data_IF_358032395141
#
_entry.id   IF_358032395141
#
_cell.length_a   1.000
_cell.length_b   1.000
_cell.length_c   1.000
_cell.angle_alpha   90.00
_cell.angle_beta   90.00
_cell.angle_gamma   90.00
#
_symmetry.space_group_name_H-M   'P 1'
#
loop_
_entity.id
_entity.type
_entity.pdbx_description
1 polymer ?
#
# COMPACT_ATOMS: atom_id res chain seq x y z
N UNK A 1 24.47 6.22 20.35
CA UNK A 1 23.69 5.27 21.11
C UNK A 1 22.77 6.12 22.21
N UNK A 2 22.10 5.26 22.98
CA UNK A 2 21.06 6.27 24.20
C UNK A 2 21.79 7.14 24.99
N UNK A 3 21.45 8.11 25.37
CA UNK A 3 21.89 9.42 26.11
C UNK A 3 23.17 10.27 25.17
N UNK A 4 23.41 9.49 24.32
CA UNK A 4 24.65 10.54 23.09
C UNK A 4 23.65 11.81 22.57
N UNK A 5 24.58 12.94 22.59
CA UNK A 5 24.39 13.50 22.13
C UNK A 5 23.61 14.04 20.82
N UNK A 6 23.19 14.69 20.62
CA UNK A 6 21.98 15.08 19.00
C UNK A 6 22.51 16.44 18.52
N UNK A 7 22.58 17.06 17.39
CA UNK A 7 22.15 18.29 17.09
C UNK A 7 21.54 18.37 15.76
N UNK A 8 20.32 18.73 16.04
CA UNK A 8 19.05 18.80 14.68
C UNK A 8 19.25 20.03 14.32
N UNK A 9 19.49 20.29 12.59
CA UNK A 9 19.25 22.17 12.00
C UNK A 9 18.90 21.64 11.15
N UNK A 10 18.20 23.27 10.69
CA UNK A 10 16.91 23.43 9.67
C UNK A 10 16.69 24.99 9.79
N UNK A 11 15.07 24.85 9.04
CA UNK A 11 14.57 26.21 8.78
C UNK A 11 13.71 25.98 9.32
N UNK A 12 13.08 26.28 10.34
CA UNK A 12 12.08 25.82 10.94
C UNK A 12 10.59 27.24 10.18
N UNK A 13 9.23 26.81 10.59
CA UNK A 13 8.58 27.56 9.91
C UNK A 13 8.63 29.02 10.26
N UNK A 14 7.97 29.98 9.37
CA UNK A 14 7.98 31.45 10.02
C UNK A 14 9.39 32.54 10.10
N UNK A 15 10.53 31.64 9.56
CA UNK A 15 11.88 32.58 9.33
C UNK A 15 12.85 31.77 8.58
N UNK A 16 13.61 32.52 7.87
CA UNK A 16 14.49 32.14 6.93
C UNK A 16 15.89 32.11 7.53
N UNK A 17 16.27 31.98 9.03
CA UNK A 17 17.40 31.86 9.21
C UNK A 17 17.71 30.43 9.56
N UNK A 18 18.82 30.07 9.84
CA UNK A 18 19.07 28.32 10.65
C UNK A 18 18.67 28.66 12.10
N UNK A 19 18.12 27.30 12.78
CA UNK A 19 17.67 27.34 13.37
C UNK A 19 18.38 25.96 13.96
N UNK A 20 19.06 25.95 15.35
CA UNK A 20 20.22 24.68 15.67
C UNK A 20 19.07 24.09 16.92
N UNK A 21 19.25 22.90 17.21
CA UNK A 21 18.46 22.54 18.91
C UNK A 21 19.44 21.21 19.19
N UNK A 22 19.63 21.16 20.66
CA UNK A 22 20.13 20.26 20.74
C UNK A 22 19.54 19.39 21.99
N UNK A 23 20.03 18.30 21.35
CA UNK A 23 19.50 17.13 22.75
C UNK A 23 20.15 16.09 22.69
N UNK A 24 19.72 14.77 23.46
CA UNK A 24 19.86 13.49 23.81
C UNK A 24 19.35 12.26 22.74
N UNK A 25 19.88 11.22 22.07
CA UNK A 25 19.03 10.20 21.97
C UNK A 25 18.10 9.77 23.43
N UNK A 26 16.81 9.54 23.59
CA UNK A 26 15.96 9.45 24.06
C UNK A 26 15.52 7.28 24.16
N UNK A 27 15.26 6.99 22.95
CA UNK A 27 15.33 5.69 22.44
C UNK A 27 15.18 5.26 20.97
N UNK A 28 15.76 4.45 20.66
CA UNK A 28 15.56 3.37 19.55
C UNK A 28 14.60 2.46 19.31
N UNK A 29 13.71 2.90 18.37
CA UNK A 29 12.77 1.63 18.04
C UNK A 29 12.21 1.58 16.91
N UNK A 30 11.12 0.94 16.16
CA UNK A 30 10.67 0.43 14.76
C UNK A 30 9.10 1.42 15.46
N UNK A 31 9.39 2.44 13.94
CA UNK A 31 8.32 3.59 13.96
C UNK A 31 7.91 3.42 12.76
N UNK A 32 6.47 3.91 12.62
CA UNK A 32 5.76 4.08 11.25
C UNK A 32 6.16 5.50 10.34
N UNK A 33 6.71 5.42 8.92
CA UNK A 33 7.16 6.73 8.74
C UNK A 33 5.84 7.03 7.91
N UNK A 34 4.92 6.93 7.29
CA UNK A 34 3.89 6.98 6.83
C UNK A 34 2.45 6.82 7.43
N UNK A 35 1.46 7.28 7.07
CA UNK A 35 -0.18 6.24 7.12
C UNK A 35 -0.04 5.34 6.14
N UNK A 36 -0.08 4.29 6.78
CA UNK A 36 -0.40 2.67 6.24
C UNK A 36 0.92 2.36 5.78
N UNK A 37 2.09 3.36 5.58
CA UNK A 37 3.51 2.52 5.38
C UNK A 37 4.55 1.56 6.48
N UNK A 38 5.65 1.24 6.22
CA UNK A 38 6.56 0.50 6.61
C UNK A 38 6.80 0.92 8.19
N UNK A 39 7.04 0.12 9.16
CA UNK A 39 7.65 0.12 10.34
C UNK A 39 9.11 0.28 10.12
N UNK A 40 10.29 1.48 10.18
CA UNK A 40 11.72 1.10 9.99
C UNK A 40 11.98 1.55 11.79
N UNK A 41 13.18 1.67 11.25
CA UNK A 41 14.48 2.25 12.57
C UNK A 41 14.04 3.43 12.95
N UNK A 42 13.70 4.12 14.02
CA UNK A 42 13.76 5.56 14.02
C UNK A 42 14.72 5.97 15.15
N UNK A 43 15.06 6.93 15.56
CA UNK A 43 16.17 7.20 16.89
C UNK A 43 15.07 8.24 17.09
N UNK A 44 14.47 8.62 18.22
CA UNK A 44 13.70 9.50 19.07
C UNK A 44 14.82 10.08 19.88
N UNK A 45 14.58 11.58 19.77
CA UNK A 45 15.52 12.78 20.40
C UNK A 45 14.49 13.41 21.69
N UNK A 46 14.81 14.33 22.21
CA UNK A 46 14.48 15.48 23.41
C UNK A 46 14.96 16.24 23.04
N UNK A 47 15.35 16.71 21.64
CA UNK A 47 15.89 18.01 20.93
C UNK A 47 14.31 18.59 19.92
N UNK A 48 14.28 19.74 20.39
CA UNK A 48 13.04 20.42 19.69
C UNK A 48 13.05 19.91 18.02
N UNK A 49 11.99 19.41 17.39
CA UNK A 49 11.34 19.56 15.70
C UNK A 49 10.88 19.82 15.85
N UNK A 50 10.73 21.33 15.24
CA UNK A 50 9.48 21.85 14.24
C UNK A 50 9.29 21.66 13.17
N UNK A 51 8.08 21.74 12.45
CA UNK A 51 7.89 21.75 10.90
C UNK A 51 8.78 22.92 10.66
N UNK A 52 9.37 22.53 8.98
CA UNK A 52 10.48 23.15 8.88
C UNK A 52 12.09 23.07 8.80
N UNK A 53 12.28 22.16 9.93
CA UNK A 53 13.60 21.38 10.43
C UNK A 53 13.28 20.11 9.73
N UNK A 54 12.35 19.18 9.58
CA UNK A 54 12.35 17.68 9.00
C UNK A 54 13.45 18.47 7.64
N UNK A 55 13.65 16.94 7.14
CA UNK A 55 14.90 17.31 6.33
C UNK A 55 16.06 17.84 5.95
N UNK A 56 16.23 18.17 7.44
CA UNK A 56 17.63 19.15 7.74
C UNK A 56 18.58 17.55 8.41
N UNK A 57 19.67 17.98 8.15
CA UNK A 57 20.61 16.89 9.24
C UNK A 57 20.59 17.00 10.59
N UNK A 58 20.63 15.88 11.11
CA UNK A 58 21.10 15.86 12.61
C UNK A 58 22.41 14.85 12.99
N UNK A 59 22.94 15.94 13.80
CA UNK A 59 24.62 15.43 14.08
C UNK A 59 24.94 15.20 15.42
N UNK A 60 25.98 14.44 15.32
CA UNK A 60 26.39 13.98 16.77
C UNK A 60 27.64 14.54 17.48
N UNK A 61 28.35 13.85 18.13
CA UNK A 61 29.40 14.92 19.08
C UNK A 61 30.45 15.50 18.33
N UNK A 62 30.54 14.76 17.01
CA UNK A 62 31.89 15.00 15.93
C UNK A 62 31.60 15.72 15.22
N UNK A 63 30.25 16.06 14.63
CA UNK A 63 29.89 16.98 13.87
C UNK A 63 29.43 15.36 12.46
N UNK A 64 29.11 14.60 12.75
CA UNK A 64 29.20 13.53 11.65
C UNK A 64 27.59 13.36 11.55
N UNK A 65 26.98 13.39 10.50
CA UNK A 65 25.42 13.19 9.89
C UNK A 65 24.75 11.77 10.53
N UNK A 66 24.06 11.81 11.58
CA UNK A 66 23.70 10.84 12.02
C UNK A 66 22.48 10.38 11.84
N UNK A 67 22.27 11.03 11.03
CA UNK A 67 20.47 11.19 10.38
C UNK A 67 19.73 12.35 9.88
N UNK A 68 18.83 12.26 9.32
CA UNK A 68 17.84 13.21 8.84
C UNK A 68 16.96 13.44 9.74
N UNK A 69 16.59 14.70 10.55
CA UNK A 69 15.35 15.13 11.10
C UNK A 69 13.74 14.79 10.43
N UNK A 70 13.06 14.10 10.86
CA UNK A 70 12.09 13.53 10.50
C UNK A 70 10.47 14.19 11.30
N UNK A 71 10.28 13.91 11.93
CA UNK A 71 9.08 14.22 12.66
C UNK A 71 9.13 14.45 13.95
N UNK A 72 8.01 15.60 14.73
CA UNK A 72 7.69 15.43 16.12
C UNK A 72 6.37 15.11 16.31
N UNK A 73 6.30 13.88 17.64
CA UNK A 73 5.36 13.48 17.86
C UNK A 73 4.13 14.23 18.01
N UNK A 74 3.24 13.92 17.39
CA UNK A 74 2.11 15.25 17.79
C UNK A 74 1.17 15.35 18.85
N UNK A 75 1.43 16.27 19.73
CA UNK A 75 0.65 16.78 20.64
C UNK A 75 1.55 16.49 22.38
N UNK A 76 3.19 16.09 21.83
CA UNK A 76 4.14 15.37 22.77
C UNK A 76 4.94 16.58 22.58
N UNK A 77 5.53 17.43 24.05
CA UNK A 77 6.93 18.22 24.11
C UNK A 77 8.22 17.63 23.97
N UNK A 78 9.18 18.02 23.89
CA UNK A 78 10.41 17.53 23.66
C UNK A 78 10.22 15.95 22.90
N UNK A 79 9.74 15.29 21.72
CA UNK A 79 9.71 14.09 21.74
C UNK A 79 10.12 14.52 19.87
N UNK A 80 11.46 14.33 19.74
CA UNK A 80 11.81 14.45 17.52
C UNK A 80 11.64 13.32 17.42
N UNK A 81 12.09 12.88 16.09
CA UNK A 81 12.29 11.39 15.61
C UNK A 81 13.48 11.91 14.37
N UNK A 82 14.49 11.19 14.42
CA UNK A 82 15.59 10.78 13.37
C UNK A 82 14.97 9.81 11.87
N UNK A 83 15.78 10.22 11.13
CA UNK A 83 15.41 8.73 10.30
C UNK A 83 16.87 8.51 10.54
N UNK A 84 17.69 7.05 11.02
CA UNK A 84 19.26 7.05 10.83
C UNK A 84 19.75 6.96 9.94
N UNK A 85 21.00 7.35 9.94
CA UNK A 85 22.52 7.12 8.81
C UNK A 85 21.69 5.77 8.30
N UNK A 86 21.95 4.58 8.79
CA UNK A 86 22.02 3.31 8.31
C UNK A 86 20.66 3.06 7.37
N UNK A 87 19.61 3.60 7.41
CA UNK A 87 18.22 3.86 6.69
C UNK A 87 18.93 4.67 5.35
N UNK A 88 19.31 6.10 5.33
CA UNK A 88 19.65 7.10 4.22
C UNK A 88 20.65 6.15 3.79
N UNK A 89 21.45 5.25 4.27
CA UNK A 89 22.38 4.68 3.37
C UNK A 89 22.48 3.33 2.41
N UNK A 90 21.43 2.66 2.87
CA UNK A 90 20.48 1.64 2.43
C UNK A 90 19.42 2.58 1.25
N UNK A 91 18.61 3.77 1.45
CA UNK A 91 18.01 3.83 0.34
C UNK A 91 19.01 4.59 -0.93
N UNK A 92 20.36 5.15 -0.54
CA UNK A 92 20.95 5.75 -1.23
C UNK A 92 22.02 4.50 -1.86
N UNK A 93 21.95 3.20 -1.58
CA UNK A 93 22.92 2.03 -2.11
C UNK A 93 21.83 1.37 -2.96
N UNK A 94 20.58 1.27 -2.48
CA UNK A 94 19.55 0.59 -3.62
C UNK A 94 19.19 1.84 -4.89
N UNK A 95 19.27 2.91 -4.54
CA UNK A 95 19.35 4.07 -5.46
C UNK A 95 20.62 4.10 -6.63
N UNK A 96 21.94 3.88 -5.85
CA UNK A 96 23.35 3.80 -6.80
C UNK A 96 23.11 2.56 -7.25
N UNK A 97 22.46 1.45 -7.15
CA UNK A 97 22.84 0.48 -7.75
C UNK A 97 21.72 0.23 -8.97
N UNK A 98 20.54 0.55 -8.82
CA UNK A 98 19.08 0.23 -9.78
C UNK A 98 18.55 1.43 -10.23
N UNK A 99 19.30 2.54 -10.10
CA UNK A 99 19.23 4.01 -10.37
C UNK A 99 17.52 4.22 -10.34
N UNK A 100 16.67 3.54 -9.24
CA UNK A 100 15.55 3.81 -9.13
C UNK A 100 15.39 3.23 -7.06
N UNK A 101 14.29 3.65 -6.37
CA UNK A 101 14.26 3.24 -4.99
C UNK A 101 12.98 1.98 -5.18
N UNK A 102 13.47 0.97 -5.22
CA UNK A 102 12.36 -0.11 -5.53
C UNK A 102 11.66 -0.45 -4.52
N UNK A 103 11.84 0.09 -3.10
CA UNK A 103 11.20 -0.05 -1.88
C UNK A 103 12.43 -0.60 -0.69
N UNK A 104 11.13 -1.10 0.05
CA UNK A 104 11.83 -1.97 1.66
C UNK A 104 11.32 -3.46 1.74
N UNK A 105 12.09 -3.87 1.64
CA UNK A 105 11.95 -5.55 1.36
C UNK A 105 10.79 -5.75 2.89
N UNK A 106 10.47 -6.87 2.39
CA UNK A 106 9.46 -7.90 3.56
C UNK A 106 9.07 -9.17 3.87
N UNK A 107 9.04 -9.82 4.78
CA UNK A 107 8.59 -11.23 5.03
C UNK A 107 7.84 -11.62 4.28
N UNK A 108 6.77 -11.37 4.02
CA UNK A 108 5.24 -11.77 3.34
C UNK A 108 4.25 -12.59 4.41
N UNK A 109 4.71 -12.33 5.59
CA UNK A 109 3.42 -13.29 6.52
C UNK A 109 3.22 -12.36 7.54
N UNK A 110 2.21 -12.57 8.70
CA UNK A 110 1.91 -12.15 9.88
C UNK A 110 2.31 -12.80 10.91
N UNK A 111 2.45 -12.50 11.87
CA UNK A 111 2.92 -13.04 13.25
C UNK A 111 1.86 -12.53 14.67
N UNK A 112 1.57 -14.02 15.65
CA UNK A 112 1.11 -13.94 16.73
C UNK A 112 1.95 -14.09 17.84
N UNK A 113 1.91 -13.06 19.13
CA UNK A 113 2.99 -13.27 19.92
C UNK A 113 2.53 -14.73 20.93
N UNK A 114 3.45 -15.36 21.19
CA UNK A 114 3.56 -16.14 22.04
C UNK A 114 3.56 -16.70 23.35
N UNK A 115 3.55 -15.58 24.44
CA UNK A 115 3.54 -15.56 25.48
C UNK A 115 2.43 -16.14 26.41
N UNK A 116 1.53 -17.23 25.93
CA UNK A 116 0.53 -17.41 26.50
C UNK A 116 1.69 -19.33 26.41
N UNK A 117 1.60 -19.94 27.76
CA UNK A 117 1.81 -21.03 27.98
C UNK A 117 1.44 -22.39 27.22
N UNK A 118 -0.07 -22.09 27.33
CA UNK A 118 -0.79 -23.06 26.81
C UNK A 118 -0.83 -22.79 24.86
N UNK A 119 -1.11 -21.81 24.33
CA UNK A 119 -0.35 -21.91 23.30
C UNK A 119 0.63 -22.27 22.96
N UNK A 120 2.08 -21.98 23.54
CA UNK A 120 3.55 -22.74 23.24
C UNK A 120 3.24 -24.13 23.17
N UNK A 121 2.67 -24.78 24.45
CA UNK A 121 2.42 -26.28 24.74
C UNK A 121 1.31 -26.80 23.46
N UNK A 122 0.70 -26.11 23.06
CA UNK A 122 -0.48 -26.59 22.26
C UNK A 122 0.03 -26.84 20.52
N UNK A 123 1.55 -25.81 19.99
CA UNK A 123 1.89 -26.18 18.78
C UNK A 123 3.39 -27.18 19.61
N UNK A 124 3.89 -27.28 20.92
CA UNK A 124 4.81 -28.56 20.89
C UNK A 124 6.06 -28.09 21.18
N UNK A 125 5.88 -26.18 21.56
CA UNK A 125 7.38 -25.98 21.79
C UNK A 125 7.95 -26.06 23.33
N UNK A 126 9.51 -26.90 23.28
CA UNK A 126 10.29 -27.33 24.54
C UNK A 126 10.16 -26.26 25.10
N UNK A 127 10.13 -26.45 26.58
CA UNK A 127 10.66 -25.34 27.65
C UNK A 127 11.84 -24.71 27.50
N UNK A 128 11.79 -23.56 27.36
CA UNK A 128 12.73 -22.43 26.97
C UNK A 128 12.86 -21.93 25.61
N UNK A 129 12.48 -22.97 24.72
CA UNK A 129 12.18 -21.94 23.82
C UNK A 129 11.30 -20.98 23.66
N UNK A 130 11.68 -19.83 22.94
CA UNK A 130 10.89 -18.93 22.15
C UNK A 130 10.42 -18.66 20.53
N UNK A 131 9.50 -18.12 20.49
CA UNK A 131 9.45 -17.55 19.17
C UNK A 131 7.69 -16.89 18.81
N UNK A 132 7.32 -16.67 17.79
CA UNK A 132 6.08 -16.39 17.17
C UNK A 132 5.47 -16.78 16.04
N UNK A 133 4.44 -17.17 16.28
CA UNK A 133 3.69 -18.11 15.28
C UNK A 133 3.28 -16.92 13.91
N UNK A 134 3.08 -17.92 13.14
CA UNK A 134 3.12 -17.43 11.42
C UNK A 134 1.33 -17.81 11.37
N UNK A 135 0.59 -16.87 10.92
CA UNK A 135 -0.94 -16.72 11.55
C UNK A 135 -1.11 -16.70 9.87
N UNK A 136 -1.00 -15.93 9.27
CA UNK A 136 -1.20 -15.57 7.96
C UNK A 136 -0.27 -15.39 7.13
N UNK A 137 -0.12 -16.03 5.73
CA UNK A 137 1.08 -15.76 4.74
C UNK A 137 0.76 -14.97 3.74
N UNK A 138 1.00 -14.15 3.30
CA UNK A 138 1.22 -13.44 1.76
C UNK A 138 0.97 -14.47 0.43
N UNK A 139 -0.02 -14.51 0.23
CA UNK A 139 -0.37 -15.81 -0.89
C UNK A 139 0.58 -15.40 -2.06
N UNK A 140 1.13 -14.36 -2.77
CA UNK A 140 1.49 -14.17 -4.07
C UNK A 140 3.02 -13.20 -3.55
N UNK A 141 3.24 -13.95 -2.63
CA UNK A 141 4.88 -13.64 -1.81
C UNK A 141 5.62 -15.10 -1.71
N UNK A 142 7.05 -14.95 -2.27
CA UNK A 142 8.05 -16.42 -2.22
C UNK A 142 7.95 -16.97 -0.67
N UNK A 143 7.34 -16.30 0.06
CA UNK A 143 7.19 -16.90 1.58
C UNK A 143 5.88 -18.22 1.34
N UNK A 144 5.37 -18.10 0.65
CA UNK A 144 3.68 -19.04 0.48
C UNK A 144 4.23 -20.50 -0.15
N UNK A 145 5.25 -20.92 -0.52
CA UNK A 145 5.86 -21.09 -1.40
C UNK A 145 6.82 -22.73 0.50
N UNK A 146 7.10 -21.76 0.73
CA UNK A 146 8.08 -22.70 1.86
C UNK A 146 7.23 -22.53 3.67
N UNK A 147 6.60 -20.97 3.94
CA UNK A 147 6.28 -20.99 5.02
C UNK A 147 4.45 -21.55 4.96
N UNK A 148 4.07 -21.93 6.17
CA UNK A 148 2.40 -22.24 6.13
C UNK A 148 2.29 -21.86 7.56
N UNK A 149 0.52 -21.01 7.23
CA UNK A 149 0.24 -21.11 8.87
C UNK A 149 0.35 -22.10 9.65
N UNK A 150 0.59 -21.39 10.98
CA UNK A 150 0.74 -22.35 12.25
C UNK A 150 2.01 -22.58 12.25
N UNK A 151 3.21 -22.16 11.41
CA UNK A 151 4.31 -22.05 11.79
C UNK A 151 4.63 -21.46 12.86
N UNK A 152 5.61 -21.69 13.83
CA UNK A 152 6.22 -20.95 14.88
C UNK A 152 7.52 -20.61 14.50
N UNK A 153 8.07 -19.26 14.30
CA UNK A 153 9.44 -18.80 13.93
C UNK A 153 10.18 -18.52 15.43
N UNK A 154 10.82 -19.57 15.38
CA UNK A 154 11.34 -19.60 16.46
C UNK A 154 12.89 -18.54 16.35
N UNK A 155 13.67 -18.31 15.13
CA UNK A 155 14.40 -17.93 14.96
C UNK A 155 14.81 -16.83 13.31
N UNK A 156 15.00 -15.71 13.19
CA UNK A 156 15.37 -15.22 11.85
C UNK A 156 16.85 -14.80 11.64
N UNK A 157 17.85 -15.41 10.58
CA UNK A 157 18.79 -15.14 10.35
C UNK A 157 19.60 -15.90 11.21
N UNK A 158 19.27 -16.37 12.08
CA UNK A 158 20.31 -17.35 12.75
C UNK A 158 19.90 -16.29 14.69
N UNK A 159 19.11 -15.56 14.18
CA UNK A 159 18.74 -14.44 15.52
C UNK A 159 17.59 -14.70 16.39
N UNK A 160 17.38 -15.95 17.66
CA UNK A 160 16.43 -15.57 18.45
C UNK A 160 15.78 -14.91 19.05
N UNK A 161 14.33 -15.54 17.86
CA UNK A 161 12.80 -14.73 18.53
C UNK A 161 12.32 -14.75 20.01
N UNK A 162 11.52 -13.70 20.41
CA UNK A 162 11.20 -14.22 21.97
C UNK A 162 9.51 -13.92 21.13
N UNK A 163 9.11 -14.48 22.67
CA UNK A 163 7.26 -14.72 22.53
C UNK A 163 6.67 -13.59 22.44
N UNK A 164 7.25 -12.33 22.44
CA UNK A 164 6.38 -10.57 22.50
C UNK A 164 7.28 -10.39 20.96
N UNK A 165 7.98 -11.20 19.73
CA UNK A 165 8.41 -11.00 18.48
C UNK A 165 9.45 -9.80 18.39
N UNK A 166 10.30 -9.43 19.49
CA UNK A 166 11.47 -8.69 19.71
C UNK A 166 12.81 -9.92 19.20
N UNK A 167 13.93 -9.26 19.01
CA UNK A 167 15.11 -9.68 19.04
C UNK A 167 16.03 -8.87 19.61
N UNK A 168 17.24 -9.65 20.12
CA UNK A 168 18.31 -8.87 20.91
C UNK A 168 19.24 -7.71 20.06
N UNK A 169 19.34 -6.63 19.85
CA UNK A 169 19.52 -5.72 19.16
C UNK A 169 20.79 -5.44 19.43
N UNK A 170 21.22 -4.83 20.30
CA UNK A 170 22.65 -3.46 20.86
C UNK A 170 22.93 -4.37 22.57
N UNK A 171 23.89 -4.92 23.18
CA UNK A 171 24.00 -4.77 24.59
C UNK A 171 22.98 -5.53 25.00
N UNK A 172 21.87 -4.97 26.13
CA UNK A 172 20.41 -5.01 26.15
C UNK A 172 19.13 -4.88 25.61
N UNK A 173 19.34 -3.99 24.67
CA UNK A 173 18.61 -3.49 23.90
C UNK A 173 17.33 -4.88 23.06
N UNK A 174 16.48 -4.49 22.88
CA UNK A 174 15.52 -5.27 21.92
C UNK A 174 14.77 -4.64 21.10
N UNK A 175 14.74 -5.15 20.06
CA UNK A 175 13.75 -4.63 18.51
C UNK A 175 12.76 -5.56 18.11
N UNK A 176 11.75 -5.32 17.68
CA UNK A 176 10.51 -6.00 16.55
C UNK A 176 11.27 -6.72 15.73
N UNK A 177 11.40 -8.19 15.10
CA UNK A 177 12.57 -8.74 14.56
C UNK A 177 12.21 -8.46 13.34
N UNK A 178 11.19 -7.50 12.60
CA UNK A 178 11.11 -6.58 11.25
C UNK A 178 12.48 -5.58 10.96
N UNK A 179 13.00 -5.40 12.21
CA UNK A 179 14.80 -4.94 12.09
C UNK A 179 15.83 -5.62 10.86
N UNK A 180 15.33 -6.73 11.50
CA UNK A 180 16.42 -7.91 10.53
C UNK A 180 16.26 -8.00 9.25
N UNK A 181 14.50 -8.36 8.57
CA UNK A 181 14.71 -7.73 7.24
C UNK A 181 14.31 -6.79 6.60
N UNK A 182 13.75 -6.04 7.29
CA UNK A 182 13.90 -4.45 6.86
C UNK A 182 14.73 -3.70 6.37
N UNK A 183 16.13 -4.02 6.81
CA UNK A 183 17.70 -3.54 6.62
C UNK A 183 18.68 -4.52 5.28
N UNK A 184 17.60 -5.45 4.58
CA UNK A 184 17.86 -5.89 3.55
C UNK A 184 17.09 -5.78 2.42
N UNK A 185 18.08 -5.79 1.13
CA UNK A 185 17.97 -4.95 -0.01
C UNK A 185 16.30 -6.38 -0.56
N UNK A 186 15.17 -5.99 -1.83
CA UNK A 186 14.71 -6.61 -2.41
C UNK A 186 15.42 -7.56 -3.08
N UNK A 187 15.12 -8.65 -2.92
CA UNK A 187 16.03 -9.97 -3.45
C UNK A 187 16.60 -10.36 -2.80
N UNK A 188 17.23 -10.40 -1.74
CA UNK A 188 18.18 -10.99 -0.99
C UNK A 188 17.44 -12.23 -0.42
N UNK A 189 18.16 -13.18 0.00
CA UNK A 189 17.60 -14.13 1.21
C UNK A 189 17.57 -14.03 1.92
N UNK A 190 16.28 -14.58 3.24
CA UNK A 190 16.30 -14.70 4.42
C UNK A 190 16.05 -16.09 4.52
N UNK A 191 16.61 -16.08 6.01
CA UNK A 191 16.44 -17.82 6.74
C UNK A 191 15.76 -17.43 7.63
N UNK A 192 14.95 -18.88 7.66
CA UNK A 192 14.16 -18.97 9.29
C UNK A 192 13.91 -19.74 9.41
N UNK A 193 14.42 -20.15 10.91
CA UNK A 193 14.30 -21.37 11.62
C UNK A 193 12.69 -21.36 11.91
N UNK A 194 11.82 -22.64 11.53
CA UNK A 194 10.39 -22.87 12.41
C UNK A 194 10.61 -24.02 12.78
N UNK A 195 9.30 -24.16 13.82
CA UNK A 195 8.56 -24.93 14.62
C UNK A 195 7.66 -25.51 13.73
N UNK A 196 7.45 -26.71 12.86
CA UNK A 196 6.20 -27.16 11.77
C UNK A 196 5.77 -28.38 12.25
N UNK A 197 4.83 -28.72 12.98
CA UNK A 197 4.79 -30.33 12.98
C UNK A 197 5.39 -30.65 14.41
N UNK A 198 5.79 -29.85 15.07
CA UNK A 198 6.77 -30.27 16.16
C UNK A 198 8.00 -30.53 15.99
N UNK A 199 8.35 -30.28 14.80
CA UNK A 199 9.62 -30.77 14.18
C UNK A 199 10.35 -29.05 13.68
N UNK A 200 11.58 -29.02 14.04
CA UNK A 200 12.50 -27.63 13.73
C UNK A 200 13.02 -27.96 11.91
N UNK A 201 12.93 -27.15 11.27
CA UNK A 201 13.29 -26.80 10.19
C UNK A 201 13.82 -24.93 10.19
N UNK A 202 14.84 -25.85 8.88
CA UNK A 202 15.27 -23.97 8.88
C UNK A 202 14.36 -23.89 7.12
N UNK A 203 13.93 -22.79 6.45
CA UNK A 203 13.31 -22.31 5.43
C UNK A 203 14.15 -21.06 5.12
N UNK A 204 14.85 -21.01 3.53
CA UNK A 204 15.13 -19.60 3.30
C UNK A 204 13.90 -19.45 1.75
N UNK A 205 14.25 -17.77 1.55
CA UNK A 205 13.57 -18.02 -0.03
C UNK A 205 13.53 -16.23 -0.19
N UNK A 206 13.27 -15.68 -0.93
CA UNK A 206 13.42 -14.37 -1.53
C UNK A 206 12.82 -13.15 -0.87
N UNK A 207 13.62 -12.63 0.26
CA UNK A 207 12.44 -10.85 0.25
C UNK A 207 12.21 -10.46 -0.71
N UNK A 208 10.73 -9.64 -0.47
CA UNK A 208 10.39 -8.65 -1.69
C UNK A 208 9.76 -7.44 -1.40
N UNK A 209 8.85 -6.49 -2.21
CA UNK A 209 8.56 -5.76 -1.71
C UNK A 209 7.23 -6.05 -1.10
N UNK A 210 6.49 -5.15 -0.26
CA UNK A 210 5.49 -5.04 0.26
C UNK A 210 4.67 -4.35 -0.62
N UNK A 211 3.53 -5.66 -1.26
CA UNK A 211 2.15 -4.73 -2.08
C UNK A 211 1.26 -5.23 -1.24
N UNK A 212 0.39 -4.17 -0.25
CA UNK A 212 -0.94 -4.21 -0.11
C UNK A 212 -1.93 -4.25 -0.23
N UNK A 213 -2.94 -5.05 -0.21
CA UNK A 213 -3.81 -4.85 -1.76
C UNK A 213 -5.04 -3.53 -1.22
N UNK A 214 -4.08 -2.49 -0.01
CA UNK A 214 -4.86 -0.95 -0.30
C UNK A 214 -3.53 -0.49 0.01
N UNK A 215 -2.97 0.61 -1.17
CA UNK A 215 -1.52 1.22 -1.42
C UNK A 215 -1.74 2.03 -0.06
N UNK A 216 -0.46 2.12 0.75
CA UNK A 216 -0.04 3.28 1.86
C UNK A 216 -0.43 4.56 1.20
N UNK A 217 0.39 4.63 -0.04
CA UNK A 217 0.64 5.54 -0.63
C UNK A 217 0.50 5.34 -2.20
N UNK A 218 0.06 6.82 -2.86
CA UNK A 218 -0.19 6.45 -3.77
C UNK A 218 1.08 6.17 -5.00
N UNK A 219 0.62 4.73 -5.78
CA UNK A 219 1.62 3.81 -6.47
C UNK A 219 2.86 5.16 -6.58
N UNK A 220 4.50 4.61 -5.88
CA UNK A 220 4.88 5.59 -6.59
C UNK A 220 6.03 5.10 -7.73
N UNK A 221 5.30 4.93 -8.33
CA UNK A 221 5.58 5.10 -9.45
C UNK A 221 6.20 6.26 -10.44
N UNK A 222 6.49 7.09 -9.25
CA UNK A 222 7.41 8.03 -9.62
C UNK A 222 8.71 8.04 -11.13
N UNK A 223 8.01 7.09 -11.59
CA UNK A 223 9.13 6.57 -12.85
C UNK A 223 8.38 7.91 -14.20
N UNK A 224 7.68 8.34 -13.98
CA UNK A 224 7.33 9.55 -14.88
C UNK A 224 6.06 10.22 -14.67
N UNK A 225 6.40 11.03 -13.35
CA UNK A 225 6.22 13.17 -13.16
C UNK A 225 5.09 12.75 -12.44
N UNK A 226 4.86 11.83 -11.50
CA UNK A 226 3.67 11.85 -10.57
C UNK A 226 2.36 11.07 -11.31
N UNK A 227 1.80 10.46 -10.82
CA UNK A 227 0.23 9.40 -11.19
C UNK A 227 -0.20 9.95 -9.90
N UNK A 228 -1.45 10.92 -11.47
CA UNK A 228 -2.55 11.39 -10.97
C UNK A 228 -3.25 9.90 -10.39
N UNK A 229 -4.26 10.01 -9.25
CA UNK A 229 -4.94 9.09 -8.62
C UNK A 229 -5.92 8.55 -9.96
N UNK A 230 -6.06 6.93 -10.15
CA UNK A 230 -6.46 6.75 -12.10
C UNK A 230 -8.33 6.90 -10.98
N UNK A 231 -9.06 7.01 -12.03
CA UNK A 231 -10.95 7.19 -11.78
C UNK A 231 -11.32 6.66 -13.62
N UNK A 232 -12.70 6.17 -12.86
CA UNK A 232 -13.61 6.11 -14.28
C UNK A 232 -14.59 6.44 -14.14
N UNK A 233 -15.46 6.85 -15.01
CA UNK A 233 -16.78 7.80 -14.64
C UNK A 233 -17.58 6.86 -15.73
N UNK A 234 -18.84 6.59 -15.54
CA UNK A 234 -19.94 5.68 -16.29
C UNK A 234 -21.13 6.12 -15.90
N UNK A 235 -22.80 7.02 -16.58
CA UNK A 235 -23.47 7.24 -16.36
C UNK A 235 -23.89 8.44 -15.29
N UNK A 236 -22.25 8.98 -14.83
CA UNK A 236 -22.20 9.77 -13.55
C UNK A 236 -21.53 8.70 -12.17
N UNK A 237 -21.31 7.56 -12.06
CA UNK A 237 -21.04 6.79 -10.91
C UNK A 237 -19.31 6.80 -11.56
N UNK A 238 -18.52 7.34 -10.36
CA UNK A 238 -17.21 7.60 -10.38
C UNK A 238 -16.56 6.73 -9.59
N UNK A 239 -15.55 5.90 -10.30
CA UNK A 239 -14.85 4.45 -9.65
C UNK A 239 -13.93 5.00 -9.10
N UNK A 240 -12.81 4.35 -8.45
CA UNK A 240 -11.93 5.01 -8.00
C UNK A 240 -11.21 3.60 -7.38
N UNK A 241 -9.23 3.17 -7.44
CA UNK A 241 -9.12 2.39 -6.56
C UNK A 241 -8.91 2.67 -5.25
N UNK A 242 -9.35 2.05 -4.31
CA UNK A 242 -8.99 2.40 -3.06
C UNK A 242 -7.51 2.20 -1.99
N UNK A 243 -7.52 3.50 -1.73
CA UNK A 243 -6.27 3.58 -1.21
C UNK A 243 -6.23 4.40 -0.01
N UNK A 244 -5.10 4.61 0.65
CA UNK A 244 -5.07 5.07 2.04
C UNK A 244 -5.32 6.50 2.16
N UNK A 245 -3.98 7.35 1.20
CA UNK A 245 -4.56 8.69 0.37
C UNK A 245 -5.95 8.63 -0.05
N UNK A 246 -6.37 8.03 -0.79
CA UNK A 246 -7.86 8.61 -0.87
C UNK A 246 -9.00 8.38 0.26
N UNK A 247 -8.88 7.65 1.25
CA UNK A 247 -9.81 7.59 2.71
C UNK A 247 -9.38 8.96 3.49
N UNK A 248 -7.77 9.34 3.31
CA UNK A 248 -7.31 10.68 4.04
C UNK A 248 -8.24 12.09 3.29
N UNK A 249 -8.31 11.88 2.01
CA UNK A 249 -9.13 13.18 1.30
C UNK A 249 -10.49 12.46 0.97
N UNK A 250 -10.87 11.50 1.13
CA UNK A 250 -12.46 11.56 1.23
C UNK A 250 -13.32 12.04 2.70
N UNK A 251 -12.41 11.52 3.93
CA UNK A 251 -12.99 11.75 5.24
C UNK A 251 -12.13 12.56 6.33
N UNK A 252 -10.85 13.04 5.78
CA UNK A 252 -10.00 14.35 6.44
C UNK A 252 -9.02 13.09 7.06
N UNK A 253 -8.28 13.79 8.74
CA UNK A 253 -7.42 12.93 9.17
C UNK A 253 -7.89 12.11 10.42
N UNK A 254 -9.29 12.27 10.58
CA UNK A 254 -10.39 11.14 10.81
C UNK A 254 -10.80 10.24 10.17
N UNK A 255 -10.26 9.61 9.44
CA UNK A 255 -10.82 8.37 8.17
C UNK A 255 -11.23 7.71 8.98
N UNK A 256 -10.57 6.60 9.81
CA UNK A 256 -10.57 5.50 10.61
C UNK A 256 -11.75 5.31 11.27
N UNK A 257 -12.50 6.67 11.29
CA UNK A 257 -13.37 6.88 12.31
C UNK A 257 -14.54 7.40 10.92
N UNK A 258 -14.23 7.89 10.46
CA UNK A 258 -15.47 7.87 9.34
C UNK A 258 -15.92 7.60 8.45
N UNK A 259 -14.82 6.65 7.68
CA UNK A 259 -14.61 5.96 6.37
C UNK A 259 -15.65 4.64 6.50
N UNK A 260 -16.50 4.18 5.76
CA UNK A 260 -16.95 2.96 6.22
C UNK A 260 -16.65 1.58 6.36
N UNK A 261 -17.26 1.10 7.63
CA UNK A 261 -16.56 -0.53 7.64
C UNK A 261 -16.13 -1.42 6.95
N UNK A 262 -17.12 -1.34 5.96
CA UNK A 262 -16.95 -2.61 5.07
C UNK A 262 -15.83 -2.12 4.17
N UNK A 263 -15.21 -1.04 3.74
CA UNK A 263 -13.95 -0.40 3.34
C UNK A 263 -13.11 -0.74 3.87
N UNK A 264 -13.08 -0.29 5.31
CA UNK A 264 -12.17 0.05 6.41
C UNK A 264 -11.68 -1.88 6.42
N UNK A 265 -12.73 -3.07 6.27
CA UNK A 265 -12.08 -4.32 6.26
C UNK A 265 -11.13 -4.70 5.56
N UNK A 266 -10.93 -4.22 3.90
CA UNK A 266 -10.12 -4.41 2.96
C UNK A 266 -8.40 -3.73 3.89
N UNK A 267 -8.33 -3.09 4.53
CA UNK A 267 -7.20 -2.67 4.89
C UNK A 267 -5.80 -3.64 5.30
N UNK A 268 -6.83 -5.07 6.15
CA UNK A 268 -5.49 -5.85 6.41
C UNK A 268 -5.18 -7.09 5.11
N UNK A 269 -6.31 -6.62 4.41
CA UNK A 269 -5.99 -8.42 3.61
C UNK A 269 -5.11 -7.98 2.49
N UNK A 270 -4.91 -9.44 1.95
CA UNK A 270 -3.83 -9.77 1.09
C UNK A 270 -4.24 -9.13 -0.06
N UNK A 271 -3.44 -9.01 -1.25
CA UNK A 271 -3.18 -9.67 -2.89
C UNK A 271 -3.54 -10.90 -2.95
N UNK A 272 -4.45 -11.14 -4.03
CA UNK A 272 -4.63 -13.05 -4.39
C UNK A 272 -4.30 -13.09 -5.41
N UNK A 273 -3.36 -12.13 -6.49
CA UNK A 273 -2.89 -11.58 -7.74
C UNK A 273 -2.33 -9.97 -7.77
N UNK A 274 -1.23 -10.06 -8.60
CA UNK A 274 -0.61 -9.06 -8.13
C UNK A 274 -1.07 -7.53 -8.85
N UNK A 275 -1.88 -7.66 -9.63
CA UNK A 275 -2.39 -6.51 -9.88
C UNK A 275 -4.07 -6.00 -9.46
N UNK A 276 -4.22 -6.73 -8.38
CA UNK A 276 -5.65 -6.72 -7.71
C UNK A 276 -5.73 -5.30 -6.91
N UNK A 277 -6.68 -4.47 -7.61
CA UNK A 277 -7.49 -3.44 -6.93
C UNK A 277 -8.99 -3.53 -6.40
N UNK A 278 -8.85 -3.09 -4.71
CA UNK A 278 -10.45 -3.01 -4.98
C UNK A 278 -11.09 -2.07 -5.45
N UNK A 279 -12.09 -1.97 -6.68
CA UNK A 279 -12.39 -0.35 -6.70
C UNK A 279 -13.80 -0.21 -6.04
N UNK A 280 -13.73 0.80 -5.80
CA UNK A 280 -15.35 1.65 -5.11
C UNK A 280 -15.74 2.67 -5.73
N UNK A 281 -16.80 2.50 -5.73
CA UNK A 281 -17.51 3.72 -6.16
C UNK A 281 -17.88 4.89 -4.88
N UNK A 282 -17.23 5.98 -5.77
CA UNK A 282 -16.72 7.02 -4.42
C UNK A 282 -18.05 7.60 -4.25
N UNK A 283 -18.30 8.37 -5.61
CA UNK A 283 -19.77 9.66 -5.72
C UNK A 283 -20.51 9.17 -7.21
N UNK A 284 -21.74 9.68 -6.84
CA UNK A 284 -23.13 9.46 -8.09
C UNK A 284 -22.56 11.34 -8.19
N UNK A 285 -22.24 11.48 -9.50
CA UNK A 285 -22.82 12.75 -10.25
C UNK A 285 -24.43 12.57 -10.78
N UNK A 286 -25.51 13.33 -10.35
CA UNK A 286 -26.20 13.54 -10.29
C UNK A 286 -26.94 13.73 -11.72
N UNK A 287 -27.91 12.89 -12.14
CA UNK A 287 -28.22 12.99 -13.66
C UNK A 287 -29.65 11.90 -14.03
N UNK A 288 -30.36 12.20 -14.69
CA UNK A 288 -31.66 11.39 -14.76
C UNK A 288 -31.67 10.08 -14.66
N UNK A 289 -30.45 9.55 -15.50
CA UNK A 289 -29.99 8.45 -15.82
C UNK A 289 -29.98 7.81 -13.90
N UNK A 290 -29.32 8.24 -13.24
CA UNK A 290 -28.94 7.99 -11.89
C UNK A 290 -29.70 8.03 -10.67
N UNK A 291 -31.09 8.54 -10.99
CA UNK A 291 -31.88 9.00 -9.82
C UNK A 291 -32.49 7.53 -8.92
N UNK A 292 -32.17 8.03 -7.90
CA UNK A 292 -32.65 6.70 -7.10
C UNK A 292 -31.33 6.07 -6.54
N UNK A 293 -30.45 6.22 -7.03
CA UNK A 293 -28.71 6.04 -6.40
C UNK A 293 -28.27 7.01 -5.45
N UNK A 294 -28.53 6.21 -4.13
CA UNK A 294 -27.75 7.23 -3.17
C UNK A 294 -26.76 6.03 -2.35
N UNK A 295 -25.66 6.02 -2.40
CA UNK A 295 -24.41 5.40 -1.89
C UNK A 295 -23.42 5.71 -1.36
N UNK A 296 -23.09 5.82 -0.11
CA UNK A 296 -21.80 6.29 0.30
C UNK A 296 -20.49 5.36 -0.19
N UNK A 297 -19.54 5.48 -0.22
CA UNK A 297 -17.98 4.55 -0.30
C UNK A 297 -18.41 3.02 -0.21
N UNK A 298 -18.43 2.39 -1.47
CA UNK A 298 -18.74 0.60 -1.79
C UNK A 298 -17.69 0.32 -2.61
N UNK A 299 -17.16 -0.83 -2.00
CA UNK A 299 -16.72 -1.73 -3.21
C UNK A 299 -17.54 -2.13 -4.54
N UNK A 300 -17.20 -2.31 -5.36
CA UNK A 300 -17.63 -2.76 -6.50
C UNK A 300 -16.91 -4.14 -6.60
N UNK A 301 -17.78 -5.14 -6.71
CA UNK A 301 -17.16 -6.63 -6.65
C UNK A 301 -17.69 -7.71 -8.20
N UNK A 302 -18.73 -6.78 -8.26
CA UNK A 302 -18.84 -7.35 -10.43
C UNK A 302 -19.10 -6.58 -11.02
N UNK A 303 -19.38 -6.71 -12.13
CA UNK A 303 -19.70 -6.46 -13.63
C UNK A 303 -20.33 -7.29 -14.27
N UNK A 304 -22.13 -7.35 -14.91
CA UNK A 304 -22.69 -8.49 -15.57
C UNK A 304 -22.28 -9.75 -15.29
N UNK A 305 -22.34 -9.85 -13.92
CA UNK A 305 -21.79 -11.28 -12.98
C UNK A 305 -20.28 -11.51 -13.02
N UNK A 306 -19.38 -11.13 -14.18
CA UNK A 306 -17.54 -11.10 -14.12
C UNK A 306 -17.41 -9.98 -12.85
N UNK A 307 -16.31 -10.80 -11.91
CA UNK A 307 -15.64 -10.20 -11.18
C UNK A 307 -14.76 -9.41 -11.42
N UNK A 308 -14.70 -8.30 -10.38
CA UNK A 308 -13.85 -6.65 -10.90
C UNK A 308 -12.32 -7.13 -10.12
N UNK A 309 -11.17 -7.11 -11.06
CA UNK A 309 -9.65 -7.81 -10.91
C UNK A 309 -9.00 -6.13 -10.12
N UNK A 310 -9.51 -4.97 -11.24
CA UNK A 310 -9.10 -3.68 -10.62
C UNK A 310 -9.46 -2.72 -11.85
N UNK A 311 -9.20 -1.20 -12.17
CA UNK A 311 -10.40 -0.41 -12.33
C UNK A 311 -10.30 -0.69 -13.98
N UNK A 312 -8.95 -0.72 -14.56
CA UNK A 312 -8.45 -1.59 -15.75
C UNK A 312 -9.46 -2.11 -16.69
N UNK A 313 -9.77 -3.14 -15.58
CA UNK A 313 -10.56 -4.27 -16.29
C UNK A 313 -11.69 -3.80 -16.12
N UNK A 314 -12.60 -2.49 -15.21
CA UNK A 314 -14.00 -2.67 -14.49
C UNK A 314 -13.68 -1.49 -16.44
N UNK A 315 -13.07 -0.43 -16.69
CA UNK A 315 -13.14 -0.07 -17.91
C UNK A 315 -13.46 -0.65 -19.41
N UNK A 316 -12.35 -1.27 -19.41
CA UNK A 316 -12.76 -2.81 -20.77
C UNK A 316 -13.71 -3.78 -20.96
N UNK A 317 -14.45 -3.96 -19.69
CA UNK A 317 -15.85 -4.61 -19.59
C UNK A 317 -16.70 -3.66 -19.48
N UNK A 318 -16.79 -2.74 -19.39
CA UNK A 318 -17.64 -1.53 -19.60
C UNK A 318 -17.97 -0.88 -21.29
N UNK A 319 -16.31 -0.29 -21.93
CA UNK A 319 -15.79 -0.53 -22.57
C UNK A 319 -16.57 -1.77 -23.67
N UNK A 320 -16.45 -3.10 -23.66
CA UNK A 320 -16.65 -4.35 -24.60
C UNK A 320 -18.25 -4.88 -24.40
N UNK A 321 -18.59 -4.07 -23.08
CA UNK A 321 -20.26 -4.92 -23.14
C UNK A 321 -20.86 -5.07 -24.32
N UNK A 322 -21.60 -6.07 -24.50
CA UNK A 322 -22.21 -6.28 -26.25
C UNK A 322 -23.71 -6.02 -25.39
N UNK A 323 -24.42 -6.48 -23.97
CA UNK A 323 -25.30 -6.61 -23.78
C UNK A 323 -25.84 -5.01 -23.61
N UNK A 324 -27.47 -4.91 -23.44
CA UNK A 324 -28.45 -3.55 -23.17
C UNK A 324 -28.08 -2.90 -21.64
N UNK A 325 -27.68 -3.60 -20.64
CA UNK A 325 -27.56 -3.31 -19.33
C UNK A 325 -26.05 -3.29 -19.43
N UNK A 326 -25.97 -2.12 -18.13
CA UNK A 326 -24.63 -1.89 -17.21
C UNK A 326 -25.04 -2.32 -15.88
N UNK A 327 -24.91 -3.38 -15.59
CA UNK A 327 -25.10 -4.10 -14.22
C UNK A 327 -24.22 -4.15 -13.47
N UNK A 328 -23.96 -3.26 -12.05
CA UNK A 328 -23.05 -3.25 -11.03
C UNK A 328 -23.39 -3.85 -9.78
N UNK A 329 -22.86 -4.92 -9.16
CA UNK A 329 -22.70 -5.44 -7.71
C UNK A 329 -21.93 -4.58 -6.94
N UNK A 330 -22.46 -4.39 -5.68
CA UNK A 330 -21.80 -3.77 -4.70
C UNK A 330 -21.69 -4.47 -3.40
N UNK A 331 -20.22 -4.58 -2.91
CA UNK A 331 -20.36 -5.60 -1.62
C UNK A 331 -21.84 -4.79 -0.68
N UNK A 332 -21.61 -5.56 0.53
CA UNK A 332 -23.17 -5.44 1.39
C UNK A 332 -22.81 -6.61 2.61
N UNK A 333 -22.74 -5.91 3.74
CA UNK A 333 -22.23 -6.93 4.75
C UNK A 333 -23.38 -7.40 4.88
N UNK A 334 -24.97 -7.37 4.19
CA UNK A 334 -26.48 -8.02 4.77
C UNK A 334 -26.48 -8.83 3.36
N UNK A 335 -25.84 -8.97 2.41
CA UNK A 335 -26.30 -9.15 0.72
C UNK A 335 -26.30 -7.53 -0.19
N UNK A 336 -25.31 -8.10 -1.40
CA UNK A 336 -24.95 -7.46 -2.51
C UNK A 336 -26.09 -6.37 -2.96
N UNK A 337 -26.09 -4.75 -2.84
CA UNK A 337 -26.86 -4.24 -3.54
C UNK A 337 -26.29 -3.97 -5.20
N UNK A 338 -27.04 -3.71 -5.90
CA UNK A 338 -27.10 -2.97 -7.79
C UNK A 338 -27.28 -2.24 -8.01
N UNK A 339 -26.70 -1.35 -9.35
CA UNK A 339 -27.05 -0.22 -9.75
C UNK A 339 -27.06 -1.40 -11.26
N UNK A 340 -28.41 -0.53 -12.35
CA UNK A 340 -28.12 -0.80 -13.21
C UNK A 340 -28.53 0.09 -13.98
N UNK A 341 -27.47 0.43 -15.39
CA UNK A 341 -27.92 1.44 -16.27
C UNK A 341 -28.17 0.74 -17.95
N UNK A 342 -29.06 1.59 -18.53
CA UNK A 342 -28.97 1.19 -20.06
C UNK A 342 -27.74 2.03 -20.76
N UNK A 343 -27.25 1.04 -20.91
CA UNK A 343 -26.09 1.31 -22.34
C UNK A 343 -25.74 2.52 -22.96
N UNK A 344 -26.64 2.53 -23.95
CA UNK A 344 -26.95 3.65 -24.98
C UNK A 344 -27.41 4.69 -24.41
N UNK A 345 -28.39 5.02 -23.29
CA UNK A 345 -28.36 6.05 -22.61
C UNK A 345 -27.39 6.25 -21.81
N UNK A 346 -25.96 5.72 -21.45
CA UNK A 346 -24.83 5.92 -20.63
C UNK A 346 -24.10 6.66 -21.37
N UNK A 347 -24.26 6.19 -22.57
CA UNK A 347 -22.84 6.84 -23.65
C UNK A 347 -23.38 7.90 -23.94
N UNK A 348 -24.81 8.68 -24.18
CA UNK A 348 -25.47 9.63 -25.15
C UNK A 348 -25.49 10.92 -23.72
N UNK A 349 -25.80 10.57 -22.86
CA UNK A 349 -25.76 11.28 -21.53
C UNK A 349 -24.12 11.69 -21.35
N UNK A 350 -23.21 10.45 -21.15
CA UNK A 350 -22.22 10.61 -20.26
C UNK A 350 -21.04 11.94 -20.33
N UNK A 351 -21.01 12.05 -21.82
CA UNK A 351 -20.15 14.07 -22.36
C UNK A 351 -21.10 15.32 -21.57
N UNK A 352 -22.18 15.10 -21.58
CA UNK A 352 -23.40 16.27 -20.43
C UNK A 352 -23.26 16.22 -19.26
N UNK A 353 -22.64 15.00 -18.69
CA UNK A 353 -22.87 15.01 -17.50
C UNK A 353 -21.52 15.32 -17.00
N UNK A 354 -20.26 15.26 -17.98
CA UNK A 354 -18.58 15.10 -17.73
C UNK A 354 -18.58 17.13 -17.81
N UNK A 355 -19.31 17.40 -18.79
CA UNK A 355 -19.32 18.71 -19.07
C UNK A 355 -20.12 19.58 -17.87
N UNK A 356 -21.33 19.68 -17.41
CA UNK A 356 -22.03 19.55 -16.24
C UNK A 356 -21.11 20.07 -14.75
N UNK A 357 -20.07 19.44 -14.76
CA UNK A 357 -19.28 18.69 -13.29
C UNK A 357 -18.25 19.76 -13.54
N UNK A 358 -17.78 20.42 -14.57
CA UNK A 358 -16.57 20.34 -15.45
C UNK A 358 -15.44 19.53 -15.24
N UNK A 359 -16.20 18.01 -15.60
CA UNK A 359 -15.00 16.96 -15.84
C UNK A 359 -14.29 16.68 -17.48
N UNK A 360 -13.07 16.76 -17.20
CA UNK A 360 -12.39 17.25 -18.63
C UNK A 360 -12.75 15.29 -19.69
N UNK A 361 -12.24 14.90 -18.84
CA UNK A 361 -12.64 13.33 -19.45
C UNK A 361 -13.18 12.14 -18.61
N UNK A 362 -14.00 11.23 -19.10
CA UNK A 362 -14.76 9.95 -18.44
C UNK A 362 -13.36 9.21 -17.69
N UNK A 363 -12.59 9.11 -17.96
CA UNK A 363 -10.99 8.51 -17.12
C UNK A 363 -10.26 9.24 -17.59
N UNK A 364 -9.05 8.76 -16.29
CA UNK A 364 -7.60 9.08 -16.22
C UNK A 364 -7.06 8.79 -17.22
N UNK A 365 -5.69 9.22 -17.19
CA UNK A 365 -4.60 8.80 -18.87
C UNK A 365 -4.12 7.69 -18.70
N UNK A 366 -3.96 6.78 -17.61
CA UNK A 366 -3.66 5.70 -17.24
C UNK A 366 -4.79 4.23 -17.68
N UNK A 367 -5.50 4.81 -17.50
CA UNK A 367 -6.74 4.21 -17.91
C UNK A 367 -7.48 4.35 -19.54
N UNK A 368 -6.55 2.83 -20.14
CA UNK A 368 -7.23 2.61 -21.81
C UNK A 368 -8.71 2.02 -21.79
N UNK A 369 -8.57 2.33 -23.10
CA UNK A 369 -9.92 2.05 -23.51
C UNK A 369 -9.66 0.75 -24.14
N UNK A 370 -10.66 -0.32 -23.86
CA UNK A 370 -10.66 -1.71 -24.34
C UNK A 370 -10.85 -1.80 -26.08
N UNK A 371 -9.59 -2.95 -26.74
CA UNK A 371 -9.31 -2.72 -27.76
C UNK A 371 -10.79 -2.53 -28.84
N UNK A 372 -10.33 -1.61 -29.79
CA UNK A 372 -11.48 -1.40 -31.15
C UNK A 372 -12.07 -0.09 -31.03
N UNK A 373 -12.33 0.59 -29.68
CA UNK A 373 -12.79 1.80 -29.58
C UNK A 373 -12.06 2.97 -29.52
N UNK A 374 -12.26 3.70 -30.48
CA UNK A 374 -11.75 5.28 -30.97
C UNK A 374 -11.75 6.24 -29.46
N UNK A 375 -11.19 6.82 -29.68
CA UNK A 375 -11.10 8.15 -28.85
C UNK A 375 -12.21 9.01 -28.81
N UNK A 376 -13.63 8.85 -29.77
CA UNK A 376 -15.09 9.48 -29.43
C UNK A 376 -15.68 8.26 -28.57
N UNK A 377 -15.79 7.27 -28.64
CA UNK A 377 -16.99 6.21 -27.74
C UNK A 377 -17.20 5.51 -29.24
N UNK A 378 -16.75 5.73 -30.58
CA UNK A 378 -17.14 4.37 -31.58
C UNK A 378 -15.96 3.54 -31.94
N UNK A 379 -16.74 2.77 -32.52
CA UNK A 379 -15.91 0.98 -32.94
C UNK A 379 -15.29 1.50 -34.26
N UNK A 380 -13.96 1.13 -33.74
CA UNK A 380 -13.15 1.34 -35.34
C UNK A 380 -13.77 0.84 -36.70
N UNK A 381 -14.62 1.26 -37.65
CA UNK A 381 -14.97 0.80 -38.63
C UNK A 381 -13.92 -0.26 -39.19
N UNK A 382 -14.26 -1.88 -39.64
CA UNK A 382 -13.31 -2.76 -39.98
C UNK A 382 -14.03 -2.36 -41.56
N UNK A 383 -12.62 -2.01 -41.97
CA UNK A 383 -12.37 -1.55 -43.17
C UNK A 383 -12.63 -2.77 -44.19
N UNK A 384 -13.40 -2.35 -45.07
CA UNK A 384 -13.92 -3.50 -46.22
C UNK A 384 -13.03 -4.01 -46.96
N UNK A 385 -13.55 -5.60 -47.13
CA UNK A 385 -12.53 -6.46 -47.41
C UNK A 385 -12.39 -6.19 -49.28
N UNK A 386 -10.89 -5.46 -49.55
CA UNK A 386 -10.81 -5.51 -50.81
C UNK A 386 -10.71 -7.04 -51.54
N UNK A 387 -11.50 -7.92 -51.94
CA UNK A 387 -11.57 -8.62 -52.64
C UNK A 387 -12.44 -8.84 -53.76
N UNK A 388 -12.70 -8.40 -54.83
CA UNK A 388 -13.11 -9.32 -56.28
C UNK A 388 -13.04 -8.28 -57.24
N UNK A 389 -12.62 -8.02 -58.59
CA UNK A 389 -12.69 -7.99 -59.76
C UNK A 389 -11.31 -7.58 -60.85
N UNK A 390 -10.97 -9.17 -60.40
CA UNK A 390 -9.85 -9.09 -61.93
C UNK A 390 -10.78 -10.39 -62.65
N UNK A 391 -11.34 -9.90 -63.91
CA UNK A 391 -11.96 -10.73 -65.10
C UNK A 391 -12.64 -9.89 -66.02
N UNK A 392 -12.29 -9.21 -67.12
CA UNK A 392 -13.30 -9.48 -68.53
C UNK A 392 -12.34 -7.98 -68.90
N UNK A 393 -11.01 -8.83 -70.00
CA UNK A 393 -10.32 -8.79 -71.14
C UNK A 393 -10.42 -9.36 -72.16
N UNK A 394 -11.33 -9.25 -72.97
CA UNK A 394 -10.58 -10.15 -74.29
C UNK A 394 -11.54 -9.01 -75.36
#
# INVERSE_FOLDING_TARGET
QLQDTVVACGYPRGGDSISVTKGVVSRIDMRRYCSGGNRLLCVQIDAAINPGNSGGPAFGRDLSVVGVAFCKLQESDNIGYIIPFDIVRNFLREFKEHGVFRGVSAVGFMCQEMENEALRAYHGMAKGQSGTLIYRVDPISPAAEVLREEDVMLECEGVPVADDGTITFRNEERVDFAHLFRSRFIGDDITLKVLRNKQIMTLSYKLQRFNPLVPAVHSTEVEQGGSFPSYFVVGGLVFVPLSVPFLEQAYGNSWKRNSPVAVQALLPEYKEYAEQQPVVLFQILSAQINYGYRFQTVRLTKFNDVEIKNLQHLAELVDTCETEWLEFRLDGLAGGRQIVLEKEKARREGAEILKRYAIAKDRSDDIKRGAGVAENGERAEAAPNARASEALAA
#
